data_IF_867699725715
#
_entry.id   IF_867699725715
#
_cell.length_a   1.000
_cell.length_b   1.000
_cell.length_c   1.000
_cell.angle_alpha   90.00
_cell.angle_beta   90.00
_cell.angle_gamma   90.00
#
_symmetry.space_group_name_H-M   'P 1'
#
loop_
_entity.id
_entity.type
_entity.pdbx_description
1 polymer ?
#
# COMPACT_ATOMS: atom_id res chain seq x y z
N UNK A 1 3.94 -0.58 -1.14
CA UNK A 1 3.38 -1.17 -2.72
C UNK A 1 1.92 -1.44 -2.54
N UNK A 2 1.05 -1.11 -3.43
CA UNK A 2 -0.29 -1.13 -4.02
C UNK A 2 -0.76 -2.22 -5.33
N UNK A 3 -2.06 -2.63 -5.28
CA UNK A 3 -2.65 -2.70 -6.46
C UNK A 3 -3.10 -1.29 -6.97
N UNK A 4 -3.08 -0.87 -8.35
CA UNK A 4 -3.96 -0.26 -9.32
C UNK A 4 -4.53 -1.01 -9.76
N UNK A 5 -6.16 -0.72 -9.42
CA UNK A 5 -7.48 -1.25 -10.06
C UNK A 5 -8.20 -0.62 -10.83
N UNK A 6 -8.22 -0.25 -12.17
CA UNK A 6 -8.84 0.75 -13.16
C UNK A 6 -10.12 0.32 -13.67
N UNK A 7 -11.30 0.58 -13.32
CA UNK A 7 -12.63 0.16 -14.09
C UNK A 7 -13.54 0.85 -13.96
N UNK A 8 -14.07 1.38 -15.65
CA UNK A 8 -14.75 2.72 -15.48
C UNK A 8 -16.67 2.19 -14.84
N UNK A 9 -16.58 0.40 -15.27
CA UNK A 9 -18.03 0.19 -14.96
C UNK A 9 -17.79 -0.27 -13.07
N UNK A 10 -17.46 0.67 -12.01
CA UNK A 10 -17.28 0.11 -10.71
C UNK A 10 -18.57 -0.57 -10.66
N UNK A 11 -19.66 0.30 -10.34
CA UNK A 11 -20.94 -0.28 -9.85
C UNK A 11 -20.98 -1.46 -10.18
N UNK A 12 -21.13 -1.74 -11.36
CA UNK A 12 -21.55 -2.56 -12.15
C UNK A 12 -20.80 -4.49 -11.71
N UNK A 13 -19.32 -3.39 -11.30
CA UNK A 13 -18.34 -5.03 -11.36
C UNK A 13 -18.36 -4.90 -9.51
N UNK A 14 -19.15 -4.91 -8.97
CA UNK A 14 -18.69 -4.93 -6.95
C UNK A 14 -19.03 -6.61 -6.84
N UNK A 15 -19.22 -7.48 -7.85
CA UNK A 15 -18.93 -8.79 -7.25
C UNK A 15 -17.65 -9.43 -7.95
N UNK A 16 -17.24 -8.19 -9.00
CA UNK A 16 -15.95 -8.85 -9.60
C UNK A 16 -14.71 -7.87 -8.28
N UNK A 17 -14.93 -7.18 -8.21
CA UNK A 17 -13.73 -6.43 -7.16
C UNK A 17 -14.11 -7.22 -5.83
N UNK A 18 -15.38 -7.77 -5.42
CA UNK A 18 -14.84 -8.57 -3.87
C UNK A 18 -13.96 -10.03 -4.22
N UNK A 19 -14.54 -10.78 -5.53
CA UNK A 19 -13.83 -11.91 -5.77
C UNK A 19 -12.66 -11.76 -6.10
N UNK A 20 -11.89 -10.91 -6.82
CA UNK A 20 -10.69 -10.32 -6.90
C UNK A 20 -9.75 -9.93 -5.72
N UNK A 21 -10.39 -9.02 -4.83
CA UNK A 21 -9.45 -8.57 -3.56
C UNK A 21 -10.55 -9.30 -2.12
N UNK A 22 -11.12 -10.33 -1.96
CA UNK A 22 -11.40 -10.83 -0.82
C UNK A 22 -10.32 -10.88 -0.04
N UNK A 23 -9.55 -11.56 -0.25
CA UNK A 23 -8.51 -11.13 1.18
C UNK A 23 -8.23 -10.33 1.57
N UNK A 24 -8.01 -8.70 0.93
CA UNK A 24 -7.33 -7.45 1.13
C UNK A 24 -8.93 -6.99 1.91
N UNK A 25 -10.07 -6.68 1.62
CA UNK A 25 -11.01 -6.14 1.67
C UNK A 25 -11.48 -6.85 3.13
N UNK A 26 -11.38 -8.11 3.77
CA UNK A 26 -12.13 -8.62 4.65
C UNK A 26 -13.86 -8.03 5.16
N UNK A 27 -14.05 -9.08 5.91
CA UNK A 27 -15.86 -8.83 6.54
C UNK A 27 -16.16 -7.54 6.35
N UNK A 28 -15.88 -6.73 7.06
CA UNK A 28 -16.50 -4.96 6.70
C UNK A 28 -16.36 -4.81 5.57
N UNK A 29 -15.55 -4.67 4.95
CA UNK A 29 -15.82 -3.89 3.61
C UNK A 29 -16.31 -4.85 2.52
N UNK A 30 -16.16 -6.11 2.46
CA UNK A 30 -17.25 -7.12 1.78
C UNK A 30 -18.75 -6.41 2.20
N UNK A 31 -19.59 -6.53 3.50
CA UNK A 31 -20.45 -6.18 3.39
C UNK A 31 -20.97 -5.22 3.42
N UNK A 32 -20.25 -4.14 3.65
CA UNK A 32 -20.38 -2.76 2.99
C UNK A 32 -20.60 -2.44 1.18
N UNK A 33 -19.74 -3.45 0.51
CA UNK A 33 -19.85 -3.61 -0.72
C UNK A 33 -21.10 -4.25 -1.54
N UNK A 34 -21.45 -5.70 -1.21
CA UNK A 34 -22.65 -6.45 -1.25
C UNK A 34 -24.01 -5.37 -0.85
N UNK A 35 -24.05 -4.48 0.16
CA UNK A 35 -24.86 -3.62 0.71
C UNK A 35 -25.24 -2.43 -0.53
N UNK A 36 -24.51 -2.18 -0.98
CA UNK A 36 -24.10 -1.30 -1.90
C UNK A 36 -25.35 -2.06 -3.50
N UNK A 37 -24.64 -2.85 -3.56
CA UNK A 37 -25.21 -3.91 -4.85
C UNK A 37 -26.31 -4.18 -4.77
N UNK A 38 -27.21 -4.29 -3.57
CA UNK A 38 -28.12 -5.15 -3.34
C UNK A 38 -29.17 -3.83 -3.10
N UNK A 39 -29.02 -2.46 -3.04
CA UNK A 39 -29.64 -0.92 -2.80
C UNK A 39 -30.73 -1.24 -4.51
N UNK A 40 -31.89 -1.31 -4.06
CA UNK A 40 -33.08 -1.79 -5.02
C UNK A 40 -33.70 -0.04 -5.08
N UNK A 41 -32.85 0.73 -4.32
CA UNK A 41 -33.29 2.00 -4.16
C UNK A 41 -33.99 2.91 -6.08
N UNK A 42 -33.02 2.10 -6.63
CA UNK A 42 -33.52 2.97 -7.97
C UNK A 42 -32.22 3.78 -8.23
N UNK A 43 -31.26 4.45 -7.91
CA UNK A 43 -30.00 4.81 -7.60
C UNK A 43 -28.91 4.27 -8.15
N UNK A 44 -28.27 4.04 -9.18
CA UNK A 44 -26.64 3.30 -8.86
C UNK A 44 -26.37 4.14 -8.27
N UNK A 45 -24.94 2.73 -7.54
CA UNK A 45 -24.46 3.21 -6.10
C UNK A 45 -23.21 4.15 -6.52
N UNK A 46 -23.13 4.95 -5.68
CA UNK A 46 -21.70 6.15 -6.59
C UNK A 46 -20.65 5.43 -6.47
N UNK A 47 -19.56 5.78 -7.73
CA UNK A 47 -18.18 4.43 -7.46
C UNK A 47 -17.25 5.80 -6.69
N UNK A 48 -17.37 7.09 -5.96
CA UNK A 48 -16.85 7.28 -5.15
C UNK A 48 -16.80 6.75 -3.83
N UNK A 49 -18.12 6.26 -3.36
CA UNK A 49 -18.63 5.46 -2.19
C UNK A 49 -17.93 4.15 -2.38
N UNK A 50 -18.09 3.49 -3.48
CA UNK A 50 -17.11 2.35 -3.75
C UNK A 50 -15.30 2.01 -3.53
N UNK A 51 -15.00 3.19 -4.24
CA UNK A 51 -13.85 3.29 -4.10
C UNK A 51 -13.21 3.79 -2.79
N UNK A 52 -14.10 4.57 -1.88
CA UNK A 52 -13.56 4.92 -0.59
C UNK A 52 -13.54 3.38 0.52
N UNK A 53 -14.89 2.69 0.23
CA UNK A 53 -14.83 1.39 0.87
C UNK A 53 -13.52 0.40 0.63
N UNK A 54 -13.05 0.27 -1.09
CA UNK A 54 -12.20 -0.83 -1.23
C UNK A 54 -10.56 -0.08 -0.32
N UNK A 55 -10.54 1.61 -0.56
CA UNK A 55 -8.72 1.73 -0.56
C UNK A 55 -8.56 2.39 1.07
N UNK A 56 -9.87 2.25 1.88
CA UNK A 56 -9.75 1.73 3.40
C UNK A 56 -8.87 0.75 3.98
N UNK A 57 -7.99 -0.23 2.67
CA UNK A 57 -7.48 -1.20 3.16
C UNK A 57 -5.82 -0.57 2.97
N UNK A 58 -5.59 0.47 2.19
CA UNK A 58 -4.61 1.22 1.92
C UNK A 58 -3.73 -0.17 0.91
N UNK A 59 -4.25 -1.57 0.42
CA UNK A 59 -3.46 -1.92 -0.51
C UNK A 59 -3.91 -2.60 -1.88
N UNK A 60 -5.40 -1.69 -2.17
CA UNK A 60 -5.96 -1.32 -3.20
C UNK A 60 -6.50 -0.05 -3.25
N UNK A 61 -6.06 0.31 -4.72
CA UNK A 61 -5.99 2.03 -5.08
C UNK A 61 -7.21 1.60 -5.98
N UNK A 62 -8.26 2.54 -6.27
CA UNK A 62 -9.12 2.38 -7.33
C UNK A 62 -9.09 3.59 -7.90
N UNK A 63 -9.45 3.21 -9.42
CA UNK A 63 -9.30 4.54 -10.43
C UNK A 63 -10.55 4.17 -10.89
N UNK A 64 -11.76 5.21 -11.68
CA UNK A 64 -12.78 4.66 -12.56
C UNK A 64 -12.77 5.67 -13.99
N UNK A 65 -11.73 6.15 -13.90
CA UNK A 65 -11.51 7.73 -15.18
C UNK A 65 -9.97 7.35 -15.72
N UNK A 66 -10.14 8.00 -16.72
CA UNK A 66 -9.13 7.38 -17.75
C UNK A 66 -8.00 8.44 -16.84
N UNK A 67 -7.97 9.47 -17.42
CA UNK A 67 -6.84 10.68 -16.75
C UNK A 67 -6.41 10.53 -15.38
N UNK A 68 -6.81 10.14 -14.61
CA UNK A 68 -6.56 9.74 -13.19
C UNK A 68 -5.79 8.29 -13.38
N UNK A 69 -6.21 7.38 -14.01
CA UNK A 69 -5.23 6.20 -14.26
C UNK A 69 -3.92 6.62 -15.21
N UNK A 70 -3.94 7.88 -15.83
CA UNK A 70 -2.95 8.07 -17.13
C UNK A 70 -2.20 8.04 -15.68
N UNK A 71 -2.52 9.27 -15.34
CA UNK A 71 -1.85 10.21 -13.86
C UNK A 71 -1.14 9.03 -13.60
N UNK A 72 -1.22 8.40 -13.11
CA UNK A 72 -1.23 6.95 -11.79
C UNK A 72 0.13 6.32 -12.40
N UNK A 73 -0.23 5.88 -13.71
CA UNK A 73 0.60 5.06 -14.91
C UNK A 73 1.80 5.51 -14.89
N UNK A 74 1.59 7.02 -15.57
CA UNK A 74 2.65 7.97 -16.02
C UNK A 74 3.92 8.44 -14.08
N UNK A 75 2.94 8.81 -13.47
CA UNK A 75 4.08 9.51 -12.51
C UNK A 75 4.27 8.78 -11.07
N UNK A 76 3.55 7.52 -11.36
CA UNK A 76 3.46 7.20 -10.17
C UNK A 76 3.55 5.35 -10.10
N UNK A 77 3.71 4.76 -11.15
CA UNK A 77 4.08 3.37 -11.28
C UNK A 77 4.91 3.00 -10.24
N UNK A 78 5.85 3.06 -9.68
CA UNK A 78 6.76 2.68 -8.62
C UNK A 78 6.35 2.00 -7.24
N UNK A 79 4.87 3.28 -6.83
CA UNK A 79 3.71 2.89 -6.11
C UNK A 79 3.24 1.61 -6.52
N UNK A 80 3.41 1.04 -7.41
CA UNK A 80 1.92 -0.24 -7.75
C UNK A 80 3.02 -1.68 -7.79
N UNK A 81 2.61 -2.53 -6.58
CA UNK A 81 3.39 -3.37 -7.33
C UNK A 81 2.56 -4.54 -8.46
N UNK A 82 0.96 -4.26 -8.66
CA UNK A 82 0.12 -4.69 -9.93
C UNK A 82 -0.73 -3.39 -10.10
N UNK A 83 -0.92 -3.48 -11.59
CA UNK A 83 -1.65 -2.90 -12.47
C UNK A 83 -2.47 -3.35 -13.10
N UNK A 84 -3.46 -3.79 -12.15
CA UNK A 84 -5.02 -4.47 -12.72
C UNK A 84 -6.05 -2.90 -13.27
N UNK A 85 -6.17 -3.31 -15.12
CA UNK A 85 -6.92 -2.40 -15.82
C UNK A 85 -7.68 -2.95 -16.77
N UNK A 86 -8.88 -2.47 -16.67
CA UNK A 86 -10.10 -2.35 -17.56
C UNK A 86 -9.04 -2.27 -19.06
N UNK A 87 -9.78 -2.51 -19.71
CA UNK A 87 -8.87 -2.24 -21.39
C UNK A 87 -9.68 -0.96 -21.80
N UNK A 88 -11.29 -1.27 -21.79
CA UNK A 88 -11.90 -0.30 -22.50
C UNK A 88 -12.25 0.58 -20.86
N UNK A 89 -11.87 2.04 -21.25
CA UNK A 89 -12.01 2.98 -19.78
C UNK A 89 -13.27 4.20 -20.21
N UNK A 90 -13.86 4.45 -21.52
CA UNK A 90 -14.38 5.83 -22.23
C UNK A 90 -15.90 5.34 -21.96
N UNK A 91 -16.48 4.08 -20.90
CA UNK A 91 -18.03 4.41 -20.58
C UNK A 91 -18.49 5.18 -19.69
N UNK A 92 -18.01 6.12 -18.54
CA UNK A 92 -18.76 5.96 -17.27
C UNK A 92 -18.68 7.48 -17.38
N UNK A 93 -17.64 8.35 -17.94
CA UNK A 93 -17.70 9.90 -17.69
C UNK A 93 -16.73 10.07 -18.64
N UNK A 94 -16.88 10.90 -19.69
CA UNK A 94 -16.20 11.54 -21.31
C UNK A 94 -15.28 12.49 -20.60
N UNK A 95 -13.81 11.80 -21.24
CA UNK A 95 -12.66 12.99 -20.40
C UNK A 95 -12.60 13.76 -21.75
N UNK A 96 -11.97 14.93 -21.94
CA UNK A 96 -12.02 16.04 -22.99
C UNK A 96 -10.14 15.56 -23.13
N UNK A 97 -9.74 16.12 -24.34
CA UNK A 97 -8.44 15.93 -24.83
C UNK A 97 -7.29 17.01 -24.09
N UNK A 98 -7.76 18.14 -23.59
CA UNK A 98 -7.20 18.86 -22.69
C UNK A 98 -6.92 17.86 -21.27
N UNK A 99 -7.88 17.45 -20.60
CA UNK A 99 -7.49 17.12 -19.68
C UNK A 99 -6.43 15.48 -19.32
N UNK A 100 -6.33 15.36 -20.44
CA UNK A 100 -5.20 13.97 -20.58
C UNK A 100 -3.88 14.22 -21.25
N UNK A 101 -3.92 15.61 -22.38
CA UNK A 101 -2.69 16.87 -22.73
C UNK A 101 -1.91 17.38 -21.27
N UNK A 102 -2.60 17.40 -20.39
CA UNK A 102 -1.67 18.06 -19.03
C UNK A 102 -0.90 16.75 -18.83
N UNK A 103 -1.39 15.91 -18.69
CA UNK A 103 -0.74 14.90 -18.13
C UNK A 103 0.03 14.18 -19.25
N UNK A 104 0.03 14.09 -20.80
CA UNK A 104 0.97 13.93 -21.07
C UNK A 104 0.81 14.53 -22.44
N UNK A 105 1.59 15.38 -22.51
CA UNK A 105 1.58 16.34 -23.73
C UNK A 105 2.08 16.24 -25.34
N UNK A 106 2.57 14.10 -24.92
CA UNK A 106 2.61 13.83 -26.63
C UNK A 106 1.28 13.21 -27.10
N UNK A 107 0.16 13.22 -25.99
CA UNK A 107 -1.15 13.24 -26.35
C UNK A 107 -1.78 13.93 -27.35
N UNK A 108 -2.43 12.72 -28.70
CA UNK A 108 -2.43 13.61 -30.35
C UNK A 108 -3.69 13.79 -30.82
N UNK A 109 -4.35 14.10 -31.39
CA UNK A 109 -5.85 13.33 -32.11
C UNK A 109 -5.58 11.78 -33.00
N UNK A 110 -4.62 11.77 -33.54
CA UNK A 110 -3.88 10.41 -34.00
C UNK A 110 -3.59 9.18 -32.62
N UNK A 111 -3.20 9.32 -31.89
CA UNK A 111 -2.93 8.85 -30.73
C UNK A 111 -4.67 8.50 -30.06
N UNK A 112 -5.74 9.70 -29.53
CA UNK A 112 -7.16 9.71 -29.53
C UNK A 112 -7.72 8.30 -30.16
N UNK A 113 -7.52 8.88 -31.68
CA UNK A 113 -8.20 7.70 -32.90
C UNK A 113 -7.59 6.58 -32.62
N UNK A 114 -6.60 6.35 -32.48
CA UNK A 114 -5.93 4.83 -32.39
C UNK A 114 -6.45 4.04 -30.68
N UNK A 115 -6.24 4.77 -29.91
CA UNK A 115 -7.12 4.26 -28.56
C UNK A 115 -8.12 4.60 -27.65
N UNK A 116 -9.18 5.30 -28.55
CA UNK A 116 -10.55 5.61 -28.19
C UNK A 116 -11.04 3.87 -27.59
N UNK A 117 -11.84 3.72 -27.09
CA UNK A 117 -12.77 3.05 -26.31
C UNK A 117 -11.22 1.63 -25.96
N UNK A 118 -10.15 2.00 -26.28
CA UNK A 118 -8.74 0.78 -25.49
C UNK A 118 -7.78 1.49 -24.86
N UNK A 119 -8.39 2.26 -24.12
CA UNK A 119 -7.20 3.22 -23.36
C UNK A 119 -6.15 3.04 -22.43
N UNK A 120 -6.87 1.44 -22.02
CA UNK A 120 -6.05 0.56 -21.29
C UNK A 120 -4.58 0.36 -21.86
N UNK A 121 -4.77 -0.32 -23.75
CA UNK A 121 -3.67 -0.02 -24.52
C UNK A 121 -3.37 0.84 -24.50
N UNK A 122 -3.56 1.91 -24.42
CA UNK A 122 -2.50 3.51 -24.10
C UNK A 122 -1.67 3.07 -22.62
N UNK A 123 -2.53 3.01 -21.78
CA UNK A 123 -1.78 2.94 -20.39
C UNK A 123 -0.29 1.73 -20.21
N UNK A 124 -0.77 0.44 -21.21
CA UNK A 124 0.27 -0.49 -21.00
C UNK A 124 1.90 0.43 -22.00
N UNK A 125 1.31 1.26 -22.88
CA UNK A 125 2.25 1.67 -24.19
C UNK A 125 2.89 2.53 -23.35
N UNK A 126 2.62 3.63 -22.52
CA UNK A 126 3.33 4.75 -21.45
C UNK A 126 4.43 3.69 -20.41
N UNK A 127 3.38 2.82 -20.01
CA UNK A 127 3.92 1.88 -19.06
C UNK A 127 5.46 1.04 -19.56
N UNK A 128 5.35 0.19 -20.65
CA UNK A 128 5.98 -0.64 -20.89
C UNK A 128 7.76 -0.49 -21.41
N UNK A 129 7.92 0.62 -20.91
CA UNK A 129 9.54 1.73 -21.75
C UNK A 129 9.78 1.55 -19.86
N UNK A 130 9.10 1.88 -18.84
CA UNK A 130 9.36 2.40 -17.72
C UNK A 130 9.62 1.47 -17.00
N UNK A 131 8.70 -0.04 -16.85
CA UNK A 131 8.82 -0.87 -15.68
C UNK A 131 8.70 -2.08 -16.76
N UNK A 132 9.05 -3.56 -16.05
CA UNK A 132 8.74 -4.52 -16.76
C UNK A 132 7.11 -5.02 -16.25
N UNK A 133 6.70 -4.25 -17.34
CA UNK A 133 4.90 -4.70 -17.71
C UNK A 133 4.87 -5.66 -17.77
N UNK A 134 5.47 -7.11 -17.65
CA UNK A 134 5.16 -8.23 -18.20
C UNK A 134 4.64 -8.94 -16.67
N UNK A 135 5.45 -8.55 -15.35
CA UNK A 135 5.35 -8.88 -14.40
C UNK A 135 4.05 -8.37 -13.51
N UNK A 136 4.20 -6.91 -13.80
CA UNK A 136 3.46 -6.11 -12.83
C UNK A 136 1.67 -5.61 -14.09
N UNK A 137 1.34 -5.30 -14.72
CA UNK A 137 0.31 -5.28 -15.73
C UNK A 137 -0.16 -6.64 -16.46
N UNK A 138 -1.49 -6.13 -15.73
CA UNK A 138 -2.67 -7.21 -16.08
C UNK A 138 -3.96 -6.46 -17.13
N UNK A 139 -4.44 -6.78 -17.78
CA UNK A 139 -5.51 -6.30 -18.80
C UNK A 139 -6.81 -7.33 -18.51
N UNK A 140 -7.88 -6.23 -17.99
CA UNK A 140 -8.85 -6.73 -18.23
C UNK A 140 -10.29 -6.76 -19.91
N UNK A 141 -10.91 -7.63 -19.92
CA UNK A 141 -11.35 -7.73 -20.77
C UNK A 141 -12.99 -8.06 -20.91
N UNK A 142 -13.95 -7.86 -21.91
CA UNK A 142 -15.12 -8.23 -22.03
C UNK A 142 -15.36 -9.29 -22.71
N UNK A 143 -14.65 -9.52 -24.00
CA UNK A 143 -14.62 -10.36 -24.96
C UNK A 143 -13.30 -10.97 -24.77
N UNK A 144 -12.95 -12.31 -25.33
CA UNK A 144 -12.05 -13.82 -25.33
C UNK A 144 -11.32 -12.77 -26.69
N UNK A 145 -9.97 -12.51 -25.84
CA UNK A 145 -8.85 -12.28 -27.09
C UNK A 145 -9.08 -12.89 -28.59
N UNK A 146 -9.47 -14.29 -28.51
CA UNK A 146 -9.84 -15.19 -29.59
C UNK A 146 -11.23 -14.70 -30.08
N UNK A 147 -11.97 -14.35 -29.94
CA UNK A 147 -13.39 -14.08 -30.46
C UNK A 147 -13.47 -12.60 -30.61
N UNK A 148 -12.31 -11.35 -30.49
CA UNK A 148 -12.42 -9.95 -30.69
C UNK A 148 -11.10 -9.95 -31.91
N UNK A 149 -10.61 -10.04 -32.81
CA UNK A 149 -9.59 -10.15 -33.60
C UNK A 149 -9.68 -8.21 -33.10
N UNK A 150 -8.12 -7.85 -31.90
CA UNK A 150 -7.91 -6.90 -31.66
C UNK A 150 -7.73 -6.13 -32.31
N UNK A 151 -8.54 -4.88 -32.66
CA UNK A 151 -8.25 -3.44 -33.37
C UNK A 151 -7.24 -2.90 -32.76
N UNK A 152 -5.82 -2.87 -33.62
CA UNK A 152 -4.69 -2.41 -32.08
C UNK A 152 -4.03 -3.66 -31.96
N UNK A 153 -4.32 -4.84 -32.41
CA UNK A 153 -3.32 -6.31 -32.54
C UNK A 153 -2.14 -5.85 -32.96
N UNK A 154 -1.90 -5.62 -33.81
CA UNK A 154 -0.11 -5.14 -34.63
C UNK A 154 0.09 -4.35 -33.24
N UNK A 155 -0.30 -3.26 -32.62
CA UNK A 155 0.29 -3.20 -31.46
C UNK A 155 0.86 -3.51 -30.42
N UNK A 156 -0.21 -4.44 -29.85
CA UNK A 156 0.13 -5.62 -28.70
C UNK A 156 0.55 -6.76 -29.41
N UNK A 157 0.60 -7.28 -30.27
CA UNK A 157 1.51 -8.33 -30.94
C UNK A 157 2.73 -7.86 -31.09
N UNK A 158 2.92 -6.65 -31.45
CA UNK A 158 4.20 -6.17 -31.85
C UNK A 158 5.08 -6.22 -30.37
N UNK A 159 4.58 -5.59 -28.97
CA UNK A 159 4.72 -5.70 -27.36
C UNK A 159 5.06 -6.80 -27.67
N UNK A 160 4.16 -8.33 -27.72
CA UNK A 160 4.17 -9.70 -28.02
C UNK A 160 5.75 -10.45 -28.41
N UNK A 161 5.55 -10.26 -29.64
CA UNK A 161 7.21 -10.82 -30.58
C UNK A 161 8.45 -9.59 -30.04
N UNK A 162 8.48 -8.55 -29.41
CA UNK A 162 9.72 -8.35 -28.84
C UNK A 162 9.62 -9.02 -27.14
N UNK A 163 9.19 -9.36 -26.99
CA UNK A 163 9.09 -9.73 -25.83
C UNK A 163 8.83 -8.73 -24.50
N UNK A 164 7.97 -7.70 -24.78
CA UNK A 164 7.82 -6.60 -23.70
C UNK A 164 6.46 -7.01 -22.87
N UNK A 165 5.59 -8.00 -23.32
CA UNK A 165 4.18 -7.88 -22.99
C UNK A 165 3.89 -9.63 -23.28
N UNK A 166 2.99 -10.20 -22.65
CA UNK A 166 2.51 -11.44 -22.69
C UNK A 166 0.58 -11.81 -23.05
N UNK A 167 0.36 -12.41 -23.64
CA UNK A 167 -0.93 -12.70 -23.99
C UNK A 167 -1.49 -13.77 -22.34
N UNK A 168 -0.62 -14.43 -21.37
CA UNK A 168 -0.92 -14.52 -20.26
C UNK A 168 -1.11 -13.23 -19.22
N UNK A 169 -0.99 -11.69 -19.67
CA UNK A 169 -1.61 -11.13 -19.08
C UNK A 169 -2.95 -10.56 -19.50
N UNK A 170 -3.87 -11.17 -20.56
CA UNK A 170 -5.06 -10.42 -20.81
C UNK A 170 -5.77 -11.44 -19.92
N UNK A 171 -7.08 -10.98 -18.98
CA UNK A 171 -7.88 -12.04 -18.57
C UNK A 171 -9.09 -11.71 -18.94
N UNK A 172 -10.58 -12.68 -19.10
CA UNK A 172 -11.46 -12.48 -19.31
C UNK A 172 -12.63 -11.88 -17.91
N UNK A 173 -13.44 -10.78 -18.33
CA UNK A 173 -14.12 -10.47 -17.24
C UNK A 173 -15.02 -11.55 -16.53
N UNK A 174 -15.11 -11.75 -15.48
CA UNK A 174 -15.78 -13.46 -15.16
C UNK A 174 -15.32 -14.22 -15.34
N UNK A 175 -13.74 -14.61 -15.43
CA UNK A 175 -13.22 -15.90 -15.23
C UNK A 175 -11.74 -15.21 -14.87
N UNK A 176 -11.50 -14.81 -14.05
CA UNK A 176 -10.49 -14.03 -13.44
C UNK A 176 -9.79 -15.14 -12.22
N UNK A 177 -10.21 -16.20 -11.89
CA UNK A 177 -9.53 -17.55 -10.99
C UNK A 177 -8.05 -17.51 -11.18
N UNK A 178 -7.36 -16.84 -12.05
CA UNK A 178 -5.87 -16.99 -12.61
C UNK A 178 -5.89 -15.65 -12.02
N UNK A 179 -6.16 -14.71 -12.28
CA UNK A 179 -5.84 -13.16 -11.90
C UNK A 179 -5.58 -13.11 -10.38
N UNK A 180 -7.16 -13.82 -9.67
CA UNK A 180 -6.75 -14.03 -8.52
C UNK A 180 -5.71 -14.65 -7.47
N UNK A 181 -5.22 -15.32 -8.55
CA UNK A 181 -4.24 -16.28 -7.72
C UNK A 181 -2.80 -15.77 -7.70
N UNK A 182 -2.88 -14.85 -9.37
CA UNK A 182 -1.82 -13.84 -9.36
C UNK A 182 -1.43 -12.66 -8.24
N UNK A 183 -3.05 -12.09 -8.04
CA UNK A 183 -2.99 -11.28 -6.77
C UNK A 183 -1.95 -11.95 -5.48
N UNK A 184 -2.80 -12.92 -5.23
CA UNK A 184 -2.81 -13.71 -3.80
C UNK A 184 -1.42 -13.77 -3.34
N UNK A 185 -0.67 -13.99 -4.39
CA UNK A 185 1.11 -14.69 -4.49
C UNK A 185 1.98 -13.50 -4.77
N UNK A 186 1.61 -12.23 -4.83
CA UNK A 186 2.35 -11.23 -4.42
C UNK A 186 3.05 -10.82 -3.00
N UNK A 187 3.99 -10.95 -2.88
CA UNK A 187 4.59 -11.05 -1.31
C UNK A 187 4.83 -10.07 -0.85
N UNK A 188 4.77 -8.26 -1.70
CA UNK A 188 5.01 -7.44 -0.57
C UNK A 188 3.63 -7.31 0.00
N UNK A 189 2.59 -7.29 -0.92
CA UNK A 189 1.22 -7.38 -0.50
C UNK A 189 0.49 -7.73 0.76
N UNK A 190 1.18 -9.37 0.38
CA UNK A 190 1.09 -10.50 1.71
C UNK A 190 1.32 -9.61 2.80
N UNK A 191 2.71 -9.39 2.77
CA UNK A 191 3.53 -9.11 3.84
C UNK A 191 2.72 -7.89 4.86
N UNK A 192 2.48 -6.79 3.51
CA UNK A 192 1.59 -5.68 4.21
C UNK A 192 0.38 -5.75 4.79
N UNK A 193 -0.05 -6.57 4.15
CA UNK A 193 -2.12 -7.73 4.24
C UNK A 193 -1.92 -8.25 6.07
N UNK A 194 -0.67 -8.99 6.18
CA UNK A 194 -0.25 -9.85 7.27
C UNK A 194 0.06 -8.50 8.32
N UNK A 195 0.51 -7.40 7.90
CA UNK A 195 1.43 -6.59 9.31
C UNK A 195 0.36 -5.47 9.26
N UNK A 196 -0.84 -5.19 8.60
CA UNK A 196 -1.60 -4.58 8.31
C UNK A 196 -2.12 -3.62 9.99
N UNK A 197 -2.40 -4.34 10.63
CA UNK A 197 -2.73 -3.71 12.23
C UNK A 197 -1.34 -2.75 12.28
N UNK A 198 -0.25 -2.77 12.60
CA UNK A 198 0.78 -2.43 13.10
C UNK A 198 0.94 -0.97 12.09
N UNK A 199 1.56 -1.84 10.54
CA UNK A 199 1.15 -0.13 9.22
C UNK A 199 0.26 1.05 9.62
N UNK A 200 -1.03 0.32 10.27
CA UNK A 200 -1.97 1.74 10.11
C UNK A 200 -1.42 2.36 11.61
N UNK A 201 -1.05 1.61 12.67
CA UNK A 201 -0.82 2.50 13.24
C UNK A 201 0.04 3.32 13.41
N UNK A 202 1.23 3.20 12.49
CA UNK A 202 2.35 3.87 12.44
C UNK A 202 1.91 4.81 11.31
N UNK A 203 1.16 4.62 10.07
CA UNK A 203 0.77 5.68 9.17
C UNK A 203 -0.28 7.17 9.57
N UNK A 204 -1.14 6.32 10.76
CA UNK A 204 -2.31 7.25 11.59
C UNK A 204 -1.36 8.16 12.37
N UNK A 205 -0.52 7.93 13.24
CA UNK A 205 -0.57 8.65 14.29
C UNK A 205 1.49 9.13 14.45
N UNK A 206 1.97 8.54 13.29
CA UNK A 206 3.33 9.25 12.82
C UNK A 206 3.44 9.37 11.10
N UNK A 207 3.28 9.02 10.65
CA UNK A 207 3.13 9.70 9.22
C UNK A 207 3.72 8.24 8.20
N UNK A 208 3.42 8.13 6.78
CA UNK A 208 3.45 7.51 5.34
C UNK A 208 5.29 7.11 5.82
N UNK A 209 5.93 7.58 6.05
CA UNK A 209 7.37 7.38 6.25
C UNK A 209 7.94 6.63 7.34
N UNK A 210 7.17 6.55 8.44
CA UNK A 210 7.03 5.54 9.31
C UNK A 210 7.17 3.84 8.79
N UNK A 211 5.27 4.21 8.59
CA UNK A 211 4.98 2.38 7.74
C UNK A 211 6.03 2.77 6.70
N UNK A 212 6.53 2.96 5.53
CA UNK A 212 7.29 2.56 5.05
C UNK A 212 8.78 1.93 5.44
N UNK A 213 9.45 2.62 6.02
CA UNK A 213 10.79 1.91 7.00
C UNK A 213 9.85 0.97 7.65
N UNK A 214 8.92 0.77 8.54
CA UNK A 214 8.86 -0.74 9.09
C UNK A 214 8.68 -1.81 7.69
N UNK A 215 7.83 -1.35 6.97
CA UNK A 215 7.06 -2.61 6.37
C UNK A 215 8.77 -2.92 4.69
N UNK A 216 9.84 -2.14 5.15
CA UNK A 216 11.19 -2.02 4.87
C UNK A 216 11.71 -3.01 5.27
N UNK A 217 11.72 -3.34 6.84
CA UNK A 217 12.30 -4.00 7.84
C UNK A 217 11.96 -5.34 7.82
N UNK A 218 10.39 -5.51 7.44
CA UNK A 218 9.84 -6.14 7.54
C UNK A 218 10.60 -7.76 6.39
N UNK A 219 10.22 -6.75 5.16
CA UNK A 219 10.93 -6.94 3.24
C UNK A 219 12.50 -7.75 3.90
N UNK A 220 13.13 -6.75 4.07
CA UNK A 220 14.81 -7.39 4.30
C UNK A 220 15.38 -7.76 5.46
N UNK A 221 14.15 -8.04 6.56
CA UNK A 221 14.83 -8.74 7.78
C UNK A 221 15.76 -9.65 7.53
N UNK A 222 15.49 -10.68 6.67
CA UNK A 222 16.27 -11.88 6.49
C UNK A 222 17.68 -11.36 5.30
N UNK A 223 17.87 -10.56 5.00
CA UNK A 223 18.79 -10.28 3.99
C UNK A 223 20.20 -9.67 5.38
N UNK A 224 21.07 -10.82 5.39
CA UNK A 224 22.66 -10.53 6.46
C UNK A 224 23.23 -9.17 5.71
N UNK A 225 23.06 -8.79 4.43
CA UNK A 225 23.65 -7.03 4.45
C UNK A 225 22.78 -6.14 4.73
N UNK A 226 21.60 -6.29 5.10
CA UNK A 226 20.64 -5.31 6.17
C UNK A 226 20.53 -5.12 7.27
N UNK A 227 21.39 -6.13 8.19
CA UNK A 227 21.30 -6.15 9.36
C UNK A 227 21.60 -4.73 10.08
N UNK A 228 22.25 -3.86 9.70
CA UNK A 228 22.62 -2.79 10.16
C UNK A 228 21.82 -1.60 10.14
N UNK A 229 20.89 -1.74 8.97
CA UNK A 229 20.46 -0.73 8.36
C UNK A 229 18.80 -1.01 9.08
N UNK A 230 18.22 -2.04 8.90
CA UNK A 230 17.20 -2.57 9.89
C UNK A 230 17.57 -2.38 11.48
N UNK A 231 18.84 -3.03 11.90
CA UNK A 231 18.66 -2.13 13.64
C UNK A 231 18.60 -0.51 13.65
N UNK A 232 19.34 0.21 12.58
CA UNK A 232 18.38 1.91 12.96
C UNK A 232 17.75 2.09 13.03
N UNK A 233 16.85 1.37 11.57
CA UNK A 233 15.43 1.55 11.24
C UNK A 233 14.52 1.58 12.63
N UNK A 234 14.69 0.46 12.76
CA UNK A 234 14.08 -0.07 14.39
C UNK A 234 14.28 1.20 15.24
N UNK A 235 14.93 1.36 15.62
CA UNK A 235 15.48 2.49 16.30
C UNK A 235 14.63 3.81 16.16
N UNK A 236 14.96 4.15 15.02
CA UNK A 236 13.84 5.45 14.42
C UNK A 236 12.60 5.37 14.48
N UNK A 237 12.08 4.26 14.22
CA UNK A 237 10.87 4.41 14.62
C UNK A 237 10.29 3.87 16.00
N UNK A 238 11.09 3.31 16.91
CA UNK A 238 11.09 3.47 18.38
C UNK A 238 10.97 5.07 19.22
N UNK A 239 11.99 5.58 18.30
CA UNK A 239 12.48 7.25 18.53
C UNK A 239 10.92 7.88 18.73
N UNK A 240 10.65 7.71 17.46
CA UNK A 240 9.71 8.12 16.96
C UNK A 240 7.86 8.23 17.30
N UNK A 241 7.80 7.19 18.39
CA UNK A 241 7.07 6.59 19.09
C UNK A 241 6.95 7.06 20.57
N UNK A 242 8.18 7.06 20.71
CA UNK A 242 8.25 7.38 22.17
C UNK A 242 8.53 9.17 22.28
N UNK A 243 9.00 10.01 21.17
CA UNK A 243 8.57 11.63 20.43
C UNK A 243 7.32 11.61 20.69
N UNK A 244 6.66 11.16 19.51
CA UNK A 244 4.78 11.14 19.72
C UNK A 244 4.03 11.20 21.55
N UNK A 245 5.03 9.58 22.18
CA UNK A 245 4.14 9.88 23.19
C UNK A 245 4.44 11.07 24.29
N UNK A 246 5.24 11.06 24.53
CA UNK A 246 5.74 12.51 24.83
C UNK A 246 4.85 13.63 24.43
N UNK A 247 4.39 14.08 23.73
CA UNK A 247 3.51 14.94 23.38
C UNK A 247 2.21 14.76 24.06
N UNK A 248 1.51 13.41 23.92
CA UNK A 248 0.22 13.07 24.35
C UNK A 248 0.45 12.35 25.86
N UNK A 249 1.11 11.88 26.42
CA UNK A 249 1.13 11.71 28.05
C UNK A 249 1.34 12.46 28.72
N UNK A 250 0.71 13.27 29.67
CA UNK A 250 0.74 13.78 31.02
C UNK A 250 2.30 13.72 31.41
N UNK A 251 2.96 14.91 31.56
CA UNK A 251 3.74 14.73 32.28
C UNK A 251 4.94 13.91 31.86
N UNK A 252 5.07 13.42 30.72
CA UNK A 252 6.20 12.75 30.16
C UNK A 252 7.41 13.81 29.97
N UNK A 253 6.62 14.71 28.73
CA UNK A 253 7.61 15.89 28.37
C UNK A 253 9.01 16.10 29.19
N UNK A 254 8.26 16.66 30.43
CA UNK A 254 8.80 17.21 31.24
C UNK A 254 9.98 16.14 32.44
N UNK A 255 9.38 15.02 32.28
CA UNK A 255 10.50 14.05 32.35
C UNK A 255 11.09 13.16 31.72
N UNK A 256 11.44 13.50 30.24
CA UNK A 256 11.85 12.36 29.38
C UNK A 256 12.17 12.72 28.32
N UNK A 257 12.32 14.24 28.16
CA UNK A 257 12.78 15.15 27.27
C UNK A 257 14.00 15.70 27.99
N UNK A 258 15.17 16.18 27.24
CA UNK A 258 16.08 16.60 27.19
C UNK A 258 16.51 17.71 26.23
N UNK A 259 17.14 18.53 26.30
CA UNK A 259 17.18 19.60 25.14
C UNK A 259 16.32 19.40 23.85
N UNK A 260 15.28 19.11 23.99
CA UNK A 260 14.17 19.05 22.94
C UNK A 260 14.10 17.07 22.22
N UNK A 261 14.91 16.45 22.78
CA UNK A 261 14.82 14.95 22.52
C UNK A 261 14.43 14.48 22.88
N UNK A 262 13.72 13.12 22.79
CA UNK A 262 13.58 12.16 23.96
C UNK A 262 14.48 11.10 24.14
N UNK A 263 14.39 10.92 26.03
CA UNK A 263 15.70 10.14 26.00
C UNK A 263 15.40 8.71 25.78
N UNK A 264 16.06 7.73 24.97
CA UNK A 264 16.16 7.00 24.31
C UNK A 264 16.76 6.20 25.40
N UNK A 265 16.13 5.40 26.49
CA UNK A 265 17.61 5.03 27.71
C UNK A 265 16.21 4.50 28.94
N UNK A 266 17.04 4.34 29.82
CA UNK A 266 16.51 3.58 30.91
C UNK A 266 15.53 4.35 31.81
N UNK A 267 16.05 5.86 31.89
CA UNK A 267 15.15 6.79 32.48
C UNK A 267 13.60 6.77 32.01
N UNK A 268 13.26 6.94 30.80
CA UNK A 268 12.09 6.80 30.35
C UNK A 268 11.48 5.64 30.40
N UNK A 269 12.16 4.19 30.00
CA UNK A 269 11.32 3.17 30.00
C UNK A 269 11.00 2.68 31.61
N UNK A 270 11.86 2.89 32.45
CA UNK A 270 11.53 3.00 34.02
C UNK A 270 10.14 4.05 34.67
N UNK A 271 10.22 5.08 33.77
CA UNK A 271 9.30 6.05 34.26
C UNK A 271 7.84 6.06 33.38
N UNK A 272 7.97 5.19 32.00
CA UNK A 272 6.56 4.59 31.53
C UNK A 272 5.84 3.30 32.20
N UNK A 273 7.32 2.26 32.61
CA UNK A 273 6.73 1.43 33.76
C UNK A 273 6.22 1.62 35.07
N UNK A 274 6.97 2.85 35.53
CA UNK A 274 6.32 3.22 37.23
C UNK A 274 5.06 4.17 36.82
N UNK A 275 4.80 4.53 36.24
CA UNK A 275 3.28 5.18 35.76
C UNK A 275 2.22 4.37 35.29
N UNK A 276 2.33 2.91 35.04
CA UNK A 276 1.70 1.90 34.58
C UNK A 276 1.19 2.20 33.12
N UNK A 277 2.23 3.13 32.61
CA UNK A 277 2.06 3.12 31.12
C UNK A 277 2.15 2.10 30.36
N UNK A 278 3.00 0.88 30.45
CA UNK A 278 3.54 0.25 30.13
C UNK A 278 3.39 -1.36 31.05
N UNK A 279 3.32 -2.18 30.58
CA UNK A 279 3.69 -3.55 31.38
C UNK A 279 4.91 -4.36 31.71
N UNK A 280 5.21 -5.36 32.26
CA UNK A 280 6.68 -6.20 32.46
C UNK A 280 6.99 -6.35 30.82
N UNK A 281 6.15 -6.97 30.00
CA UNK A 281 6.51 -7.42 28.61
C UNK A 281 6.70 -6.21 28.04
N UNK A 282 6.04 -5.40 27.47
CA UNK A 282 6.37 -4.20 26.80
C UNK A 282 7.89 -3.49 27.21
N UNK A 283 7.96 -3.44 28.91
CA UNK A 283 9.13 -2.42 29.35
C UNK A 283 10.14 -3.83 28.89
N UNK A 284 10.25 -4.74 28.67
CA UNK A 284 11.43 -5.69 28.04
C UNK A 284 11.99 -5.80 26.84
N UNK A 285 10.38 -5.52 26.35
CA UNK A 285 10.94 -4.86 24.47
C UNK A 285 11.54 -4.22 24.30
N UNK A 286 11.16 -2.55 25.23
CA UNK A 286 11.20 -1.67 24.68
C UNK A 286 13.02 -1.50 25.72
N UNK A 287 13.69 -2.26 26.36
CA UNK A 287 15.03 -2.22 26.83
C UNK A 287 15.91 -3.50 25.80
N UNK A 288 15.48 -4.70 25.34
CA UNK A 288 15.73 -5.15 24.01
C UNK A 288 15.87 -3.99 22.75
N UNK A 289 14.93 -3.61 22.29
CA UNK A 289 15.22 -2.58 21.05
C UNK A 289 16.02 -1.25 21.67
N UNK A 290 15.87 -0.30 22.69
CA UNK A 290 16.91 0.13 23.07
C UNK A 290 18.57 -0.14 23.13
N UNK A 291 18.88 -1.88 23.85
CA UNK A 291 19.65 -2.14 23.97
C UNK A 291 20.77 -2.31 22.67
N UNK A 292 20.08 -3.47 21.81
CA UNK A 292 20.77 -3.84 20.90
C UNK A 292 20.37 -2.88 19.57
N UNK A 293 19.80 -2.30 19.47
CA UNK A 293 20.08 -1.16 18.49
C UNK A 293 21.00 0.14 18.98
N UNK A 294 21.28 0.19 20.16
CA UNK A 294 21.89 1.64 20.75
C UNK A 294 23.57 1.70 20.03
N UNK A 295 23.95 0.53 19.54
CA UNK A 295 25.48 0.43 19.00
C UNK A 295 25.31 0.67 17.44
N UNK A 296 24.21 0.32 16.64
CA UNK A 296 23.73 0.87 15.48
C UNK A 296 23.58 2.41 15.28
N UNK A 297 24.59 2.64 14.56
CA UNK A 297 24.39 4.27 14.21
C UNK A 297 25.47 5.15 14.73
N UNK A 298 26.10 5.11 15.85
CA UNK A 298 26.58 6.00 16.85
C UNK A 298 27.91 5.39 17.05
N UNK A 299 28.34 4.28 17.01
CA UNK A 299 29.88 3.68 17.64
C UNK A 299 30.35 2.15 15.97
N UNK A 300 31.43 2.30 15.45
CA UNK A 300 31.95 0.77 15.11
C UNK A 300 30.95 -0.07 15.66
N UNK A 301 30.80 -1.05 14.61
CA UNK A 301 29.64 -2.49 15.04
C UNK A 301 30.55 -3.38 15.68
N UNK A 302 30.43 -3.45 17.68
CA UNK A 302 30.91 -4.26 18.14
C UNK A 302 30.07 -5.48 18.37
N UNK A 303 28.85 -6.04 18.04
CA UNK A 303 28.22 -6.56 18.37
C UNK A 303 27.95 -7.66 16.84
N UNK A 304 28.00 -9.38 17.02
CA UNK A 304 27.00 -10.04 16.03
C UNK A 304 26.07 -10.39 15.97
N UNK A 305 25.11 -9.01 15.87
CA UNK A 305 23.91 -9.31 15.42
C UNK A 305 23.39 -10.30 13.49
N UNK A 306 23.01 -11.47 14.04
CA UNK A 306 22.25 -12.12 12.97
C UNK A 306 20.70 -11.40 12.51
N UNK A 307 20.55 -12.09 11.47
CA UNK A 307 19.21 -12.33 11.23
C UNK A 307 17.59 -12.43 12.15
N UNK A 308 18.33 -13.28 13.08
CA UNK A 308 17.73 -13.56 14.27
C UNK A 308 17.24 -12.74 15.04
N UNK A 309 19.06 -12.02 15.28
CA UNK A 309 18.72 -10.43 16.34
C UNK A 309 17.76 -9.76 15.57
N UNK A 310 17.39 -9.34 14.17
CA UNK A 310 16.57 -8.21 13.76
C UNK A 310 15.53 -9.20 13.69
N UNK A 311 14.86 -10.46 13.67
CA UNK A 311 13.71 -10.89 13.53
C UNK A 311 13.18 -10.65 14.89
N UNK A 312 13.87 -11.05 16.01
CA UNK A 312 13.48 -11.01 17.20
C UNK A 312 12.81 -9.79 17.87
N UNK A 313 13.75 -8.60 17.83
CA UNK A 313 13.14 -6.93 17.41
C UNK A 313 12.07 -6.70 16.47
N UNK A 314 11.68 -7.37 14.99
CA UNK A 314 10.44 -7.16 14.59
C UNK A 314 9.35 -7.69 15.18
N UNK A 315 9.30 -8.51 16.23
CA UNK A 315 8.34 -9.27 16.95
C UNK A 315 8.08 -8.42 18.21
N UNK A 316 9.52 -7.52 18.91
CA UNK A 316 9.16 -6.99 19.91
C UNK A 316 8.87 -5.35 19.99
N UNK A 317 9.08 -5.33 18.23
CA UNK A 317 8.90 -3.72 17.98
C UNK A 317 7.11 -4.05 17.43
N UNK A 318 6.27 -4.87 16.86
CA UNK A 318 5.04 -4.98 16.93
C UNK A 318 4.62 -5.28 18.20
N UNK A 319 4.79 -5.66 19.05
CA UNK A 319 3.92 -5.52 20.53
C UNK A 319 4.34 -3.99 20.78
N UNK A 320 5.55 -3.42 20.49
CA UNK A 320 5.51 -1.37 20.98
C UNK A 320 4.37 -0.92 20.25
N UNK A 321 4.49 -0.90 19.10
CA UNK A 321 3.60 -0.51 17.96
C UNK A 321 2.02 -1.15 18.26
N UNK A 322 1.79 -2.02 18.83
CA UNK A 322 0.21 -2.56 19.23
C UNK A 322 0.30 -1.52 20.25
N UNK A 323 1.11 -1.56 21.78
CA UNK A 323 1.37 -0.68 22.81
C UNK A 323 0.96 0.70 22.35
N UNK A 324 1.84 1.40 21.43
CA UNK A 324 1.32 2.92 21.40
C UNK A 324 -0.16 3.10 20.58
N UNK A 325 -0.34 2.12 19.99
CA UNK A 325 -1.67 2.28 18.99
C UNK A 325 -2.87 2.34 20.65
N UNK A 326 -2.20 1.86 21.47
CA UNK A 326 -3.46 2.05 22.85
C UNK A 326 -3.20 3.46 23.46
N UNK A 327 -1.74 3.07 23.58
CA UNK A 327 -1.81 5.19 24.01
C UNK A 327 -2.29 6.13 23.31
N UNK A 328 -2.02 6.22 21.73
CA UNK A 328 -2.84 6.86 21.08
C UNK A 328 -4.10 7.48 21.16
N UNK A 329 -5.07 6.05 21.47
CA UNK A 329 -6.46 5.97 21.68
C UNK A 329 -6.76 6.53 22.64
N UNK A 330 -6.08 6.36 23.94
CA UNK A 330 -6.47 6.61 25.56
C UNK A 330 -6.02 8.22 25.02
N UNK A 331 -5.33 9.03 24.57
CA UNK A 331 -4.70 10.48 24.82
C UNK A 331 -4.72 10.59 23.09
N UNK A 332 -6.08 11.25 22.93
CA UNK A 332 -6.53 11.40 21.78
C UNK A 332 -6.02 13.34 21.65
N UNK A 333 -5.34 13.42 20.58
CA UNK A 333 -5.42 15.38 20.44
C UNK A 333 -6.64 15.28 20.74
N UNK A 334 -6.70 16.17 21.54
CA UNK A 334 -7.94 16.90 21.89
C UNK A 334 -8.71 16.46 22.72
N UNK A 335 -8.23 15.69 23.76
CA UNK A 335 -9.04 15.71 25.34
C UNK A 335 -8.54 16.53 26.58
N UNK A 336 -8.29 17.95 25.96
CA UNK A 336 -7.45 18.72 27.32
C UNK A 336 -6.99 19.79 26.64
N UNK A 337 -7.52 20.54 26.13
CA UNK A 337 -7.94 21.74 27.09
C UNK A 337 -9.49 22.72 26.24
#
# INVERSE_FOLDING_TARGET
MKILYVEDELTKNIPGIIRLFEKYLGKKRIRRLKALDEDESGYEADPNEIRGIVEETNIVEVEYRFPEALRKVVCQHEKYALLIIDRNLAEYEAYNFEEVAEIDSAFSDSQYERYFEREGDYLLHKLVYKTDAMSCFYLLTGNSIHSDPIRGHDDISTLIDFGKFSEKNFFEKGNEAELQKIIENVPILNLQNENRHYLNILRKNIGEKAEDSFLKILEEREDKWRIGDNLKETRNIYQQILEECSERIPGMKGRCVDRGNVILGKTTIDWLSNNGHINSIVRNFCFSIKTITSDYGSHPNTEDATTDTVNSLVYALKDVIGWFGKICARYSRGAGD
#
